data_IF_437914753902
#
_entry.id   IF_437914753902
#
_cell.length_a   1.000
_cell.length_b   1.000
_cell.length_c   1.000
_cell.angle_alpha   90.00
_cell.angle_beta   90.00
_cell.angle_gamma   90.00
#
_symmetry.space_group_name_H-M   'P 1'
#
loop_
_entity.id
_entity.type
_entity.pdbx_description
1 polymer ?
#
# COMPACT_ATOMS: atom_id res chain seq x y z
N UNK A 1 -13.89 -24.16 16.32
CA UNK A 1 -13.52 -22.65 15.90
C UNK A 1 -12.96 -23.13 14.31
N UNK A 2 -13.29 -22.50 13.48
CA UNK A 2 -13.04 -22.37 11.97
C UNK A 2 -11.98 -21.05 12.48
N UNK A 3 -10.95 -21.48 12.43
CA UNK A 3 -9.71 -20.34 11.79
C UNK A 3 -9.94 -19.99 10.66
N UNK A 4 -10.69 -19.19 10.47
CA UNK A 4 -10.18 -18.39 9.02
C UNK A 4 -8.60 -17.87 8.83
N UNK A 5 -7.85 -18.02 7.97
CA UNK A 5 -6.84 -17.82 7.68
C UNK A 5 -6.80 -16.14 7.09
N UNK A 6 -6.35 -15.23 7.81
CA UNK A 6 -6.48 -13.42 7.19
C UNK A 6 -5.20 -13.37 6.45
N UNK A 7 -5.59 -13.05 5.47
CA UNK A 7 -4.70 -13.02 4.30
C UNK A 7 -4.73 -11.13 3.87
N UNK A 8 -3.31 -10.97 3.98
CA UNK A 8 -2.93 -9.55 3.19
C UNK A 8 -2.02 -9.72 1.78
N UNK A 9 -3.32 -9.17 0.63
CA UNK A 9 -2.82 -9.05 -0.31
C UNK A 9 -2.20 -7.93 -0.76
N UNK A 10 -0.69 -7.57 -0.95
CA UNK A 10 -0.34 -6.03 -1.37
C UNK A 10 0.46 -6.36 -2.73
N UNK A 11 -0.34 -5.38 -3.32
CA UNK A 11 0.07 -5.09 -4.87
C UNK A 11 1.00 -3.78 -4.68
N UNK A 12 2.29 -3.98 -5.51
CA UNK A 12 3.02 -3.06 -5.42
C UNK A 12 3.59 -2.77 -7.28
N UNK A 13 3.31 -1.40 -7.66
CA UNK A 13 3.29 -0.80 -8.72
C UNK A 13 4.67 -0.10 -9.13
N UNK A 14 5.96 0.18 -9.75
CA UNK A 14 6.14 1.72 -10.76
C UNK A 14 5.14 2.15 -11.74
N UNK A 15 4.67 3.76 -11.59
CA UNK A 15 4.23 4.08 -12.33
C UNK A 15 4.68 5.31 -13.26
N UNK A 16 4.94 5.79 -14.42
CA UNK A 16 5.26 6.65 -14.76
C UNK A 16 4.30 7.95 -14.46
N UNK A 17 5.25 9.02 -13.96
CA UNK A 17 4.48 9.92 -14.01
C UNK A 17 5.05 11.43 -14.23
N UNK A 18 4.48 12.52 -14.38
CA UNK A 18 5.38 13.90 -15.22
C UNK A 18 6.39 14.31 -14.48
N UNK A 19 7.41 13.91 -14.95
CA UNK A 19 8.68 13.89 -14.67
C UNK A 19 9.62 13.12 -13.91
N UNK A 20 9.06 11.66 -13.93
CA UNK A 20 9.97 10.05 -13.76
C UNK A 20 9.05 9.25 -13.32
N UNK A 21 9.77 8.70 -12.35
CA UNK A 21 8.43 7.65 -11.52
C UNK A 21 7.91 7.70 -10.31
N UNK A 22 6.59 7.04 -9.76
CA UNK A 22 6.27 6.89 -8.90
C UNK A 22 6.27 5.32 -8.22
N UNK A 23 6.17 4.69 -7.27
CA UNK A 23 5.90 3.53 -6.75
C UNK A 23 4.51 3.79 -6.08
N UNK A 24 3.89 2.92 -6.01
CA UNK A 24 2.33 2.74 -5.50
C UNK A 24 2.29 1.24 -4.82
N UNK A 25 1.92 1.21 -3.55
CA UNK A 25 1.48 -0.11 -2.98
C UNK A 25 -0.03 0.28 -2.63
N UNK A 26 -0.74 -0.73 -2.98
CA UNK A 26 -2.31 -1.01 -2.76
C UNK A 26 -2.61 -2.15 -1.80
N UNK A 27 -3.64 -2.37 -1.40
CA UNK A 27 -4.05 -3.15 -0.52
C UNK A 27 -5.51 -2.88 0.00
N UNK A 28 -6.57 -4.27 -0.20
CA UNK A 28 -7.99 -3.93 0.06
C UNK A 28 -7.48 -4.34 1.95
N UNK A 29 -7.87 -3.75 3.24
CA UNK A 29 -8.03 -3.70 4.48
C UNK A 29 -9.56 -3.95 4.74
N UNK A 30 -9.69 -4.07 6.11
CA UNK A 30 -11.04 -4.43 6.87
C UNK A 30 -11.89 -2.67 6.70
N UNK A 31 -11.19 -1.87 6.64
CA UNK A 31 -11.39 -0.43 6.81
C UNK A 31 -11.93 -0.45 5.25
N UNK A 32 -11.40 -0.64 4.11
CA UNK A 32 -11.33 -0.43 2.70
C UNK A 32 -10.19 -0.44 1.93
N UNK A 33 -10.04 -0.27 1.26
CA UNK A 33 -9.34 0.07 -0.20
C UNK A 33 -8.06 1.00 0.38
N UNK A 34 -7.14 0.96 0.53
CA UNK A 34 -5.72 1.50 1.02
C UNK A 34 -4.95 1.59 0.09
N UNK A 35 -4.44 3.39 -0.28
CA UNK A 35 -2.80 2.85 -1.12
C UNK A 35 -1.89 4.47 -0.68
N UNK A 36 -0.52 3.69 -0.99
CA UNK A 36 0.57 5.14 -0.36
C UNK A 36 1.57 5.01 -1.90
N UNK A 37 1.80 6.00 -2.18
CA UNK A 37 2.71 6.12 -3.30
C UNK A 37 3.65 7.19 -2.94
N UNK A 38 5.12 6.78 -3.51
CA UNK A 38 6.06 7.39 -3.25
C UNK A 38 6.24 8.79 -3.82
N UNK A 39 7.30 10.34 -3.67
CA UNK A 39 7.65 10.82 -4.50
C UNK A 39 7.85 10.38 -5.78
N UNK A 40 8.96 11.29 -6.51
CA UNK A 40 9.16 11.32 -7.69
C UNK A 40 10.85 10.22 -7.80
N UNK A 41 10.58 9.23 -8.74
CA UNK A 41 11.81 8.53 -8.75
C UNK A 41 12.60 8.87 -10.22
N UNK A 42 13.67 8.76 -10.13
CA UNK A 42 14.57 8.44 -11.36
C UNK A 42 14.55 7.02 -11.69
N UNK A 43 13.89 6.67 -13.33
CA UNK A 43 14.46 5.84 -13.24
C UNK A 43 13.69 5.24 -14.79
N UNK A 44 14.46 4.26 -15.80
CA UNK A 44 14.13 3.96 -17.32
C UNK A 44 13.15 3.44 -17.72
N UNK A 45 12.94 2.07 -16.57
CA UNK A 45 11.55 1.12 -16.98
C UNK A 45 10.88 0.84 -14.90
N UNK A 46 9.81 0.25 -15.12
CA UNK A 46 9.04 0.10 -13.87
C UNK A 46 9.64 -1.02 -13.03
N UNK A 47 10.58 -1.97 -13.49
CA UNK A 47 10.83 -3.10 -13.07
C UNK A 47 12.44 -2.71 -12.56
N UNK A 48 13.03 -1.55 -12.81
CA UNK A 48 14.44 -1.05 -12.97
C UNK A 48 14.28 -0.12 -11.30
N UNK A 49 12.99 0.55 -11.42
CA UNK A 49 12.71 1.18 -10.32
C UNK A 49 12.26 0.56 -9.25
N UNK A 50 11.54 -0.63 -9.17
CA UNK A 50 11.25 -1.37 -8.01
C UNK A 50 12.39 -1.99 -7.93
N UNK A 51 13.11 -2.48 -8.12
CA UNK A 51 14.80 -3.08 -8.22
C UNK A 51 15.58 -2.13 -7.78
N UNK A 52 15.84 -1.15 -8.12
CA UNK A 52 16.72 -0.12 -7.49
C UNK A 52 16.04 0.92 -6.16
N UNK A 53 14.98 0.59 -6.07
CA UNK A 53 14.18 1.56 -4.24
C UNK A 53 13.98 0.26 -3.46
N UNK A 54 14.36 -0.83 -3.08
CA UNK A 54 13.49 -1.38 -2.06
C UNK A 54 12.93 -1.28 -0.69
N UNK A 55 14.21 0.01 -0.37
CA UNK A 55 13.42 0.81 0.56
C UNK A 55 12.55 1.63 0.77
N UNK A 56 11.92 2.28 -0.20
CA UNK A 56 10.88 2.89 -0.54
C UNK A 56 9.89 1.69 -0.78
N UNK A 57 9.76 0.69 -1.58
CA UNK A 57 8.74 -0.63 -1.76
C UNK A 57 8.85 -1.09 -0.24
N UNK A 58 9.39 -1.54 0.94
CA UNK A 58 9.43 -1.65 2.22
C UNK A 58 8.86 -0.72 2.88
N UNK A 59 9.02 0.34 2.98
CA UNK A 59 8.41 1.63 3.69
C UNK A 59 7.18 1.69 3.46
N UNK A 60 6.31 1.52 2.18
CA UNK A 60 5.39 1.68 1.85
C UNK A 60 4.28 0.59 1.65
N UNK A 61 4.93 -0.98 1.63
CA UNK A 61 4.41 -2.48 2.29
C UNK A 61 4.08 -2.45 3.47
N UNK A 62 5.20 -1.61 4.71
CA UNK A 62 5.23 -1.33 5.96
C UNK A 62 3.68 -0.76 6.27
N UNK A 63 3.69 0.41 5.90
CA UNK A 63 2.53 0.96 5.93
C UNK A 63 1.61 0.61 5.73
N UNK A 64 1.07 0.23 4.77
CA UNK A 64 0.15 -0.75 4.45
C UNK A 64 -0.73 -2.19 5.58
N UNK A 65 0.61 -2.67 5.60
CA UNK A 65 0.46 -3.67 6.97
C UNK A 65 0.04 -2.71 8.20
N UNK A 66 0.86 -1.60 8.59
CA UNK A 66 0.17 -1.42 10.03
C UNK A 66 -0.81 -0.88 9.60
N UNK A 67 -1.65 -0.25 8.69
CA UNK A 67 -3.10 0.29 8.60
C UNK A 67 -3.83 -0.86 8.85
N UNK A 68 -3.54 -1.90 8.09
CA UNK A 68 -4.23 -3.23 8.02
C UNK A 68 -4.45 -4.11 9.29
N UNK A 69 -3.43 -3.92 10.07
CA UNK A 69 -3.24 -4.55 11.60
C UNK A 69 -3.68 -3.28 12.79
N UNK A 70 -4.17 -2.63 12.26
CA UNK A 70 -4.64 -1.40 12.85
C UNK A 70 -6.19 -1.87 13.27
N UNK A 71 -6.42 -1.92 14.81
CA UNK A 71 -7.70 -2.46 15.08
C UNK A 71 -8.74 -1.73 14.38
N UNK A 72 -10.01 -2.18 13.87
CA UNK A 72 -11.15 -1.16 13.81
C UNK A 72 -11.90 -0.80 15.12
N UNK A 73 -11.92 0.23 15.38
CA UNK A 73 -12.57 0.49 16.50
C UNK A 73 -13.70 1.28 16.40
N UNK A 74 -14.83 1.07 17.00
CA UNK A 74 -16.76 1.11 16.53
C UNK A 74 -16.91 2.32 16.59
N UNK A 75 -15.59 3.92 16.91
CA UNK A 75 -15.98 4.89 16.81
C UNK A 75 -16.09 5.25 15.04
N UNK A 76 -15.41 4.82 14.44
CA UNK A 76 -15.18 4.69 12.70
C UNK A 76 -16.45 4.50 12.03
N UNK A 77 -17.31 3.30 12.54
CA UNK A 77 -18.62 2.79 11.81
C UNK A 77 -19.85 4.28 12.03
N UNK A 78 -19.62 5.75 12.38
CA UNK A 78 -20.65 6.08 12.80
C UNK A 78 -21.12 6.63 11.26
N UNK A 79 -22.30 5.98 10.72
CA UNK A 79 -22.81 7.08 9.73
C UNK A 79 -23.69 8.08 10.54
N UNK A 80 -23.73 8.90 9.67
CA UNK A 80 -24.38 10.09 10.02
C UNK A 80 -25.82 9.66 10.04
N UNK A 81 -27.14 9.95 10.83
CA UNK A 81 -28.47 9.75 10.97
C UNK A 81 -29.03 10.66 9.89
#
# INVERSE_FOLDING_TARGET
MNEQDHKLTIEVEAQKLAGGWGISAHARTERGPVTHTSGLLAGTDAAQVLRDHPETVQALVGALVADALTPVTEAEISYPD
#
